data_IF_970472434189
#
_entry.id   IF_970472434189
#
_cell.length_a   1.000
_cell.length_b   1.000
_cell.length_c   1.000
_cell.angle_alpha   90.00
_cell.angle_beta   90.00
_cell.angle_gamma   90.00
#
_symmetry.space_group_name_H-M   'P 1'
#
loop_
_entity.id
_entity.type
_entity.pdbx_description
1 polymer ?
#
# COMPACT_ATOMS: atom_id res chain seq x y z
N UNK A 1 -7.29 20.24 -1.67
CA UNK A 1 -8.10 19.50 -0.90
C UNK A 1 -8.25 18.31 -1.29
N UNK A 2 -6.90 16.89 -0.94
CA UNK A 2 -6.87 15.76 -1.29
C UNK A 2 -7.85 14.99 -0.36
N UNK A 3 -7.73 13.56 -0.73
CA UNK A 3 -8.37 12.19 0.69
C UNK A 3 -9.57 11.93 0.38
N UNK A 4 -10.57 12.66 0.01
CA UNK A 4 -12.18 11.66 -0.35
C UNK A 4 -12.08 10.74 -1.08
N UNK A 5 -11.32 10.39 -2.14
CA UNK A 5 -11.03 9.26 -3.14
C UNK A 5 -10.61 8.06 -2.37
N UNK A 6 -9.32 8.35 -1.16
CA UNK A 6 -8.37 7.62 -1.00
C UNK A 6 -9.18 6.78 0.42
N UNK A 7 -10.13 7.91 1.18
CA UNK A 7 -10.79 7.32 2.09
C UNK A 7 -11.89 6.60 1.48
N UNK A 8 -12.90 6.98 0.08
CA UNK A 8 -13.63 5.81 -0.20
C UNK A 8 -13.10 4.29 -0.18
N UNK A 9 -11.27 4.35 -0.76
CA UNK A 9 -10.70 3.32 -1.34
C UNK A 9 -10.84 2.68 -0.18
N UNK A 10 -9.83 3.28 1.19
CA UNK A 10 -10.22 2.42 1.96
C UNK A 10 -11.01 2.20 2.95
N UNK A 11 -12.14 2.73 3.08
CA UNK A 11 -14.20 2.09 3.62
C UNK A 11 -13.89 0.39 2.48
N UNK A 12 -14.07 0.74 1.37
CA UNK A 12 -13.78 -0.35 0.50
C UNK A 12 -13.37 -1.48 0.91
N UNK A 13 -11.93 -1.29 1.25
CA UNK A 13 -10.87 -2.12 1.37
C UNK A 13 -11.31 -2.46 3.21
N UNK A 14 -11.98 -1.89 4.01
CA UNK A 14 -12.39 -2.50 5.16
C UNK A 14 -13.43 -3.49 5.19
N UNK A 15 -14.04 -2.97 3.94
CA UNK A 15 -15.44 -3.97 3.95
C UNK A 15 -15.35 -5.15 3.56
N UNK A 16 -14.31 -5.11 2.51
CA UNK A 16 -14.43 -6.36 1.42
C UNK A 16 -13.23 -6.86 1.39
N UNK A 17 -12.01 -6.34 2.07
CA UNK A 17 -10.70 -7.11 2.50
C UNK A 17 -10.64 -7.66 3.86
N UNK A 18 -9.57 -8.77 3.95
CA UNK A 18 -9.59 -9.73 5.15
C UNK A 18 -8.78 -9.03 5.71
N UNK A 19 -8.51 -8.81 7.00
CA UNK A 19 -7.62 -8.17 8.06
C UNK A 19 -6.52 -8.53 8.30
N UNK A 20 -5.40 -7.96 8.25
CA UNK A 20 -4.18 -8.55 8.10
C UNK A 20 -3.98 -9.61 7.22
N UNK A 21 -4.28 -9.63 5.97
CA UNK A 21 -3.80 -10.25 4.54
C UNK A 21 -3.47 -9.30 3.75
N UNK A 22 -2.46 -9.01 3.54
CA UNK A 22 -1.81 -7.99 2.55
C UNK A 22 -2.10 -8.06 0.80
N UNK A 23 -2.36 -9.00 0.54
CA UNK A 23 -2.66 -9.70 -0.91
C UNK A 23 -3.83 -9.54 -1.02
N UNK A 24 -4.80 -9.54 -0.14
CA UNK A 24 -6.41 -9.39 0.13
C UNK A 24 -6.55 -7.72 -0.49
N UNK A 25 -5.74 -6.97 0.80
CA UNK A 25 -5.78 -5.15 0.43
C UNK A 25 -5.24 -4.75 -0.99
N UNK A 26 -4.59 -5.51 -1.34
CA UNK A 26 -3.98 -5.02 -2.50
C UNK A 26 -4.84 -5.23 -4.09
N UNK A 27 -5.59 -6.40 -4.19
CA UNK A 27 -6.81 -7.17 -4.76
C UNK A 27 -7.45 -5.94 -4.67
N UNK A 28 -8.15 -5.55 -3.42
CA UNK A 28 -9.26 -4.75 -3.45
C UNK A 28 -9.25 -3.67 -3.29
N UNK A 29 -8.00 -2.86 -3.61
CA UNK A 29 -7.44 -1.60 -4.02
C UNK A 29 -7.70 -1.81 -5.58
N UNK A 30 -6.75 -2.45 -6.42
CA UNK A 30 -7.32 -2.76 -7.85
C UNK A 30 -8.44 -3.02 -8.27
N UNK A 31 -9.35 -3.80 -7.51
CA UNK A 31 -10.76 -4.00 -7.74
C UNK A 31 -11.69 -2.58 -7.95
N UNK A 32 -11.32 -1.82 -6.69
CA UNK A 32 -11.92 -0.80 -6.69
C UNK A 32 -12.07 0.04 -7.81
N UNK A 33 -10.29 0.63 -7.85
CA UNK A 33 -10.01 1.36 -9.09
C UNK A 33 -10.16 0.90 -10.25
N UNK A 34 -10.56 -0.56 -10.45
CA UNK A 34 -10.52 -0.57 -12.10
C UNK A 34 -12.05 -0.55 -12.28
N UNK A 35 -13.17 -0.90 -11.28
CA UNK A 35 -14.95 -1.21 -11.65
C UNK A 35 -15.90 -0.07 -11.20
N UNK A 36 -14.59 1.17 -9.96
CA UNK A 36 -15.74 2.11 -9.22
C UNK A 36 -15.45 3.10 -9.89
N UNK A 37 -14.15 3.78 -9.41
CA UNK A 37 -13.18 5.16 -9.43
C UNK A 37 -11.43 4.82 -9.54
N UNK A 38 -11.27 5.48 -11.38
CA UNK A 38 -9.62 5.54 -11.18
C UNK A 38 -9.08 6.31 -10.04
N UNK A 39 -8.13 5.66 -9.59
CA UNK A 39 -6.38 5.93 -9.15
C UNK A 39 -5.38 5.52 -9.27
N UNK A 40 -4.63 7.06 -9.19
CA UNK A 40 -3.30 7.05 -9.15
C UNK A 40 -1.93 5.65 -8.71
N UNK A 41 -2.73 4.59 -8.44
CA UNK A 41 -1.79 3.81 -7.28
C UNK A 41 -1.14 2.85 -8.78
N UNK A 42 -0.12 2.39 -8.33
CA UNK A 42 0.80 1.77 -9.48
C UNK A 42 0.18 0.29 -9.98
N UNK A 43 -0.51 -0.05 -9.66
CA UNK A 43 -1.76 -0.63 -10.23
C UNK A 43 -0.79 -2.13 -10.46
N UNK A 44 -1.70 -3.60 -10.55
CA UNK A 44 -0.89 -4.66 -10.92
C UNK A 44 -0.20 -4.85 -11.71
N UNK A 45 0.01 -5.11 -13.02
CA UNK A 45 0.67 -5.05 -13.89
C UNK A 45 2.15 -4.69 -13.89
N UNK A 46 2.07 -3.01 -13.07
CA UNK A 46 3.32 -2.48 -12.91
C UNK A 46 4.07 -3.20 -11.46
N UNK A 47 2.62 -3.39 -10.54
CA UNK A 47 3.26 -3.90 -9.48
C UNK A 47 3.91 -5.76 -9.53
N UNK A 48 3.78 -6.42 -10.83
CA UNK A 48 4.35 -7.39 -10.86
C UNK A 48 5.94 -7.43 -11.21
N UNK A 49 6.27 -6.09 -11.90
CA UNK A 49 7.06 -5.73 -12.13
C UNK A 49 8.37 -5.20 -10.61
N UNK A 50 7.46 -4.63 -9.58
CA UNK A 50 8.12 -4.06 -8.40
C UNK A 50 8.24 -5.58 -7.70
N UNK A 51 7.32 -6.45 -7.43
CA UNK A 51 7.80 -7.54 -6.72
C UNK A 51 8.85 -8.05 -7.38
N UNK A 52 9.13 -8.54 -9.06
CA UNK A 52 10.10 -9.21 -9.38
C UNK A 52 11.32 -8.48 -9.03
N UNK A 53 11.44 -7.01 -8.95
CA UNK A 53 12.93 -6.29 -8.62
C UNK A 53 12.94 -6.41 -7.13
N UNK A 54 12.26 -6.39 -6.12
CA UNK A 54 11.92 -6.36 -4.52
C UNK A 54 12.72 -8.56 -4.64
N UNK A 55 12.20 -9.12 -5.15
CA UNK A 55 12.79 -10.77 -5.06
C UNK A 55 14.19 -10.71 -5.37
N UNK A 56 14.50 -10.16 -6.75
CA UNK A 56 15.98 -10.40 -7.32
C UNK A 56 16.60 -9.64 -6.66
N UNK A 57 16.59 -8.40 -6.26
CA UNK A 57 17.27 -7.62 -5.19
C UNK A 57 17.52 -7.69 -3.44
N UNK A 58 16.86 -8.65 -3.16
CA UNK A 58 16.91 -8.86 -1.53
C UNK A 58 17.06 -7.81 -0.58
N UNK A 59 15.99 -6.17 -0.93
CA UNK A 59 16.83 -5.58 -0.24
C UNK A 59 16.73 -5.06 1.26
N UNK A 60 18.10 -4.82 1.80
CA UNK A 60 18.16 -4.60 3.25
C UNK A 60 17.31 -4.05 3.92
N UNK A 61 16.69 -2.62 2.88
CA UNK A 61 16.11 -1.60 3.64
C UNK A 61 15.46 -1.11 1.84
N UNK A 62 14.13 -0.66 2.16
CA UNK A 62 13.34 0.24 1.21
C UNK A 62 12.77 1.76 1.80
N UNK A 63 13.17 2.46 0.57
CA UNK A 63 12.55 4.01 0.76
C UNK A 63 11.71 4.39 0.11
N UNK A 64 10.30 4.27 0.34
CA UNK A 64 9.04 5.00 -1.18
C UNK A 64 9.09 6.70 -0.90
N UNK A 65 8.94 7.14 -2.32
CA UNK A 65 9.02 8.83 -1.94
C UNK A 65 6.98 9.01 -3.02
N UNK A 66 6.32 8.89 -1.87
CA UNK A 66 4.79 9.20 -2.33
C UNK A 66 4.07 7.94 -2.32
N UNK A 67 3.55 8.18 -0.95
CA UNK A 67 2.73 6.78 -0.24
C UNK A 67 1.37 6.57 -0.60
N UNK A 68 0.90 7.90 -1.23
CA UNK A 68 -0.46 7.93 -1.58
C UNK A 68 -1.07 7.19 -0.65
N UNK A 69 -2.09 5.91 -0.91
CA UNK A 69 -3.18 5.39 -0.79
C UNK A 69 -2.74 4.46 0.38
N UNK A 70 -1.56 4.03 0.47
CA UNK A 70 -0.66 2.98 0.64
C UNK A 70 -0.41 1.80 0.24
N UNK A 71 -1.19 1.63 -1.32
CA UNK A 71 -0.84 0.66 -2.38
C UNK A 71 0.43 -0.15 -2.38
N UNK A 72 1.06 0.72 -2.64
CA UNK A 72 2.90 0.45 -3.33
C UNK A 72 3.55 0.00 -1.35
N UNK A 73 3.24 0.72 -0.38
CA UNK A 73 3.45 0.50 0.72
C UNK A 73 2.92 -1.00 0.81
N UNK A 74 2.13 -1.18 0.96
CA UNK A 74 1.35 -2.69 1.18
C UNK A 74 2.33 -3.60 0.36
N UNK A 75 2.43 -3.44 -0.86
CA UNK A 75 2.56 -4.55 -1.83
C UNK A 75 3.93 -4.60 -1.70
N UNK A 76 5.06 -3.62 -1.32
CA UNK A 76 6.26 -3.85 -1.12
C UNK A 76 6.17 -4.31 0.38
N UNK A 77 5.77 -4.19 1.28
CA UNK A 77 6.03 -5.02 2.93
C UNK A 77 5.28 -6.53 2.92
N UNK A 78 4.68 -7.05 1.83
CA UNK A 78 4.26 -7.89 2.34
C UNK A 78 5.25 -8.81 1.55
N UNK A 79 6.37 -8.57 0.82
CA UNK A 79 7.43 -9.45 -0.04
C UNK A 79 8.90 -9.26 0.77
N UNK A 80 9.07 -8.43 1.95
CA UNK A 80 9.70 -8.04 2.96
C UNK A 80 10.23 -9.07 3.71
N UNK A 81 11.66 -9.19 4.09
CA UNK A 81 11.72 -10.23 4.99
C UNK A 81 11.53 -10.17 6.82
N UNK A 82 11.45 -10.99 7.67
CA UNK A 82 10.83 -10.27 8.71
C UNK A 82 12.22 -9.02 9.25
N UNK A 83 12.84 -8.66 9.31
CA UNK A 83 13.92 -7.87 9.68
C UNK A 83 13.86 -6.21 8.73
N UNK A 84 13.86 -6.87 7.61
CA UNK A 84 13.88 -5.43 6.61
C UNK A 84 12.38 -4.89 6.97
N UNK A 85 12.84 -3.48 6.68
CA UNK A 85 11.95 -2.18 6.90
C UNK A 85 11.78 -1.42 5.26
N UNK A 86 10.39 -0.86 5.50
CA UNK A 86 10.12 0.08 4.27
C UNK A 86 9.98 1.63 5.18
N UNK A 87 10.52 2.24 4.44
CA UNK A 87 10.24 3.52 4.84
C UNK A 87 9.54 4.61 4.17
N UNK A 88 8.50 4.82 4.40
CA UNK A 88 7.31 6.03 2.89
C UNK A 88 7.38 7.14 3.83
N UNK A 89 7.30 8.15 2.85
CA UNK A 89 7.16 9.46 2.88
C UNK A 89 5.95 9.87 1.86
N UNK A 90 5.26 10.56 2.58
CA UNK A 90 3.97 11.19 1.59
C UNK A 90 3.57 13.24 2.87
N UNK A 91 3.51 13.65 1.73
CA UNK A 91 3.67 15.00 1.79
C UNK A 91 2.34 15.90 2.33
N UNK A 92 1.42 14.67 1.75
CA UNK A 92 -0.55 15.48 2.11
C UNK A 92 -0.67 15.02 3.27
N UNK A 93 -0.69 15.06 4.56
CA UNK A 93 -1.11 14.80 5.72
C UNK A 93 -2.46 13.62 5.46
N UNK A 94 -3.52 14.21 4.56
CA UNK A 94 -4.57 13.36 4.58
C UNK A 94 -4.46 11.21 3.70
N UNK A 95 -3.59 11.49 3.15
CA UNK A 95 -3.35 10.37 2.37
C UNK A 95 -2.88 9.99 3.11
N UNK A 96 -1.17 10.38 3.69
CA UNK A 96 -0.43 9.93 5.22
C UNK A 96 -1.31 9.02 6.14
N UNK A 97 -2.50 10.00 6.67
CA UNK A 97 -3.67 9.42 7.64
C UNK A 97 -4.04 7.50 7.49
N UNK A 98 -4.62 8.16 5.76
CA UNK A 98 -5.19 6.73 4.84
C UNK A 98 -4.40 5.63 4.87
N UNK A 99 -3.46 5.95 4.58
CA UNK A 99 -1.55 5.29 4.10
C UNK A 99 -1.24 4.36 5.38
N UNK A 100 -1.60 5.38 6.70
CA UNK A 100 -1.70 4.48 8.09
C UNK A 100 -2.55 3.43 8.36
N UNK A 101 -3.88 3.79 8.13
CA UNK A 101 -4.52 3.24 8.18
C UNK A 101 -4.53 1.73 7.63
N UNK A 102 -4.35 1.77 6.14
CA UNK A 102 -4.47 1.00 4.99
C UNK A 102 -3.39 -0.10 5.63
N UNK A 103 -2.08 0.31 5.72
CA UNK A 103 -1.43 -0.32 6.44
C UNK A 103 -1.16 -1.19 7.72
N UNK A 104 -1.77 -0.85 8.63
CA UNK A 104 -2.19 -1.90 9.40
C UNK A 104 -3.23 -2.14 9.63
N UNK A 105 -4.50 -2.21 8.55
CA UNK A 105 -5.51 -3.16 8.08
C UNK A 105 -5.03 -4.37 7.42
N UNK A 106 -3.92 -3.95 7.10
CA UNK A 106 -3.22 -4.84 5.97
C UNK A 106 -2.23 -5.93 7.01
N UNK A 107 -1.92 -5.37 8.42
CA UNK A 107 -0.87 -6.21 9.96
C UNK A 107 0.64 -6.11 9.19
N UNK A 108 0.51 -4.39 8.40
CA UNK A 108 2.12 -4.12 8.13
C UNK A 108 2.67 -3.37 9.27
N UNK A 109 2.30 -2.51 9.76
CA UNK A 109 2.42 -1.52 11.20
C UNK A 109 3.57 -1.74 11.40
N UNK A 110 4.42 -2.74 11.80
CA UNK A 110 5.30 -3.32 12.50
C UNK A 110 6.93 -3.53 11.33
N UNK A 111 5.92 -3.29 10.06
CA UNK A 111 7.25 -2.97 8.62
C UNK A 111 7.47 -1.98 8.35
N UNK A 112 6.69 -1.29 8.07
CA UNK A 112 6.24 0.27 7.46
C UNK A 112 6.71 1.41 8.53
N UNK A 113 7.57 2.14 8.01
CA UNK A 113 8.09 3.52 8.63
C UNK A 113 7.22 4.47 7.95
N UNK A 114 6.25 5.78 8.69
CA UNK A 114 5.57 6.12 7.57
C UNK A 114 6.07 7.26 8.23
N UNK A 115 6.18 8.19 7.25
CA UNK A 115 6.72 10.20 7.35
C UNK A 115 5.87 10.20 7.06
#
# INVERSE_FOLDING_TARGET
MGGEKEKRILEFVKQNAVRGDPQSVVDHIDKYCSQKEWAMHVGDEKGLILDKVLKETDPSLVLELGTYCGYSAVRIARLLKPNVRLITIEMNPNNAAVAREMIEFAGLKDKVYSI
#
